data_IF_842374197242
#
_entry.id   IF_842374197242
#
_cell.length_a   1.000
_cell.length_b   1.000
_cell.length_c   1.000
_cell.angle_alpha   90.00
_cell.angle_beta   90.00
_cell.angle_gamma   90.00
#
_symmetry.space_group_name_H-M   'P 1'
#
loop_
_entity.id
_entity.type
_entity.pdbx_description
1 polymer ?
#
# COMPACT_ATOMS: atom_id res chain seq x y z
N UNK A 1 25.10 0.05 -20.08
CA UNK A 1 25.36 1.19 -20.84
C UNK A 1 25.18 2.43 -19.98
N UNK A 2 23.84 2.98 -19.20
CA UNK A 2 23.67 3.56 -18.48
C UNK A 2 24.37 4.14 -17.05
N UNK A 3 24.98 3.28 -16.22
CA UNK A 3 25.65 3.50 -15.32
C UNK A 3 27.28 3.64 -15.62
N UNK A 4 27.83 3.43 -16.48
CA UNK A 4 28.88 3.94 -17.01
C UNK A 4 28.85 5.33 -17.11
N UNK A 5 27.70 5.70 -18.31
CA UNK A 5 27.70 7.28 -18.54
C UNK A 5 27.24 8.00 -17.32
N UNK A 6 27.00 7.93 -15.80
CA UNK A 6 26.97 8.47 -14.71
C UNK A 6 27.76 8.50 -14.25
N UNK A 7 28.93 7.68 -14.29
CA UNK A 7 30.16 7.23 -13.70
C UNK A 7 30.72 8.25 -14.48
N UNK A 8 30.66 8.57 -15.15
CA UNK A 8 31.49 9.71 -16.54
C UNK A 8 31.01 11.14 -16.48
N UNK A 9 29.59 11.09 -15.22
CA UNK A 9 29.41 12.77 -15.51
C UNK A 9 28.33 12.86 -16.61
N UNK A 10 27.81 11.83 -17.37
CA UNK A 10 27.23 11.83 -18.63
C UNK A 10 25.96 11.57 -18.45
N UNK A 11 25.02 12.51 -18.62
CA UNK A 11 23.49 12.56 -18.09
C UNK A 11 22.55 13.83 -19.35
N UNK A 12 22.23 12.76 -20.43
CA UNK A 12 21.59 13.72 -21.85
C UNK A 12 20.21 13.93 -20.92
N UNK A 13 19.22 13.30 -20.19
CA UNK A 13 17.88 13.71 -19.52
C UNK A 13 17.68 15.20 -19.60
N UNK A 14 16.56 15.45 -20.55
CA UNK A 14 16.11 16.80 -20.18
C UNK A 14 15.43 16.81 -18.88
N UNK A 15 15.16 18.44 -18.92
CA UNK A 15 14.13 18.96 -17.13
C UNK A 15 13.46 18.21 -17.75
N UNK A 16 12.37 17.32 -17.38
CA UNK A 16 10.99 17.53 -17.27
C UNK A 16 10.00 18.73 -16.57
N UNK A 17 8.97 19.42 -17.12
CA UNK A 17 7.96 19.73 -16.05
C UNK A 17 7.28 18.82 -15.20
N UNK A 18 6.97 19.28 -13.78
CA UNK A 18 5.67 18.89 -12.82
C UNK A 18 4.91 18.08 -13.82
N UNK A 19 5.25 16.43 -13.26
CA UNK A 19 4.13 15.83 -13.81
C UNK A 19 2.92 15.66 -12.63
N UNK A 20 1.48 15.24 -13.29
CA UNK A 20 0.43 15.18 -12.67
C UNK A 20 0.89 13.75 -11.62
N UNK A 21 0.30 13.62 -10.42
CA UNK A 21 0.06 12.78 -9.66
C UNK A 21 -0.50 11.46 -10.38
N UNK A 22 0.12 10.12 -9.92
CA UNK A 22 -0.30 9.08 -11.06
C UNK A 22 -0.73 8.04 -9.97
N UNK A 23 -0.72 8.15 -8.25
CA UNK A 23 -1.13 7.03 -7.68
C UNK A 23 -1.22 8.39 -6.00
N UNK A 24 -2.60 7.88 -5.57
CA UNK A 24 -2.90 8.06 -3.86
C UNK A 24 -2.96 7.07 -3.06
N UNK A 25 -2.20 6.46 -2.15
CA UNK A 25 -2.62 5.73 -0.95
C UNK A 25 -2.22 6.35 0.08
N UNK A 26 -2.35 5.31 1.58
CA UNK A 26 -2.35 5.39 3.06
C UNK A 26 -1.43 4.13 3.35
N UNK A 27 -0.32 4.24 4.09
CA UNK A 27 -0.09 3.13 4.46
C UNK A 27 0.52 3.26 6.27
N UNK A 28 1.01 2.51 6.93
CA UNK A 28 1.19 1.93 8.43
C UNK A 28 2.04 0.92 8.30
N UNK A 29 3.18 1.12 8.81
CA UNK A 29 4.13 -0.30 9.09
C UNK A 29 4.95 -0.30 10.40
N UNK A 30 4.26 0.73 11.26
CA UNK A 30 5.01 0.45 12.43
C UNK A 30 3.57 0.64 13.36
N UNK A 31 3.82 0.05 14.73
CA UNK A 31 2.67 -0.29 16.04
C UNK A 31 2.00 -1.17 15.24
N UNK A 32 1.39 -1.99 14.16
CA UNK A 32 0.89 -2.63 13.52
C UNK A 32 0.64 -4.06 14.24
N UNK A 33 -0.04 -4.40 15.41
CA UNK A 33 -0.21 -5.80 15.67
C UNK A 33 -1.84 -5.80 16.09
N UNK A 34 -2.64 -7.32 15.32
CA UNK A 34 -3.78 -7.63 15.65
C UNK A 34 -3.66 -8.94 16.87
N UNK A 35 -4.90 -8.54 17.62
CA UNK A 35 -5.18 -10.08 18.34
C UNK A 35 -5.83 -10.90 17.68
N UNK A 36 -6.59 -10.18 16.50
CA UNK A 36 -7.99 -10.81 15.56
C UNK A 36 -7.81 -10.13 14.39
N UNK A 37 -8.85 -11.09 13.33
CA UNK A 37 -9.28 -10.29 11.78
C UNK A 37 -10.20 -9.19 12.03
N UNK A 38 -10.84 -8.40 12.99
CA UNK A 38 -11.36 -7.67 13.49
C UNK A 38 -10.76 -6.00 13.35
N UNK A 39 -9.51 -6.53 13.98
CA UNK A 39 -8.69 -5.27 14.26
C UNK A 39 -8.14 -4.81 12.97
N UNK A 40 -8.08 -6.10 12.35
CA UNK A 40 -7.37 -5.83 10.92
C UNK A 40 -8.55 -5.37 9.62
N UNK A 41 -10.01 -5.86 9.65
CA UNK A 41 -10.81 -5.36 9.25
C UNK A 41 -10.70 -3.86 9.48
N UNK A 42 -10.68 -2.93 10.76
CA UNK A 42 -10.83 -2.12 10.87
C UNK A 42 -9.83 -1.05 10.66
N UNK A 43 -8.60 -1.77 10.64
CA UNK A 43 -7.64 -0.97 10.26
C UNK A 43 -7.89 -0.77 8.55
N UNK A 44 -8.17 -1.68 8.27
CA UNK A 44 -8.75 -1.59 6.69
C UNK A 44 -9.47 -0.73 6.27
N UNK A 45 -10.96 -0.27 6.95
CA UNK A 45 -11.87 0.42 6.92
C UNK A 45 -11.05 2.35 7.83
N UNK A 46 -10.63 2.23 8.28
CA UNK A 46 -9.62 3.52 8.19
C UNK A 46 -9.06 3.40 7.34
N UNK A 47 -8.10 3.16 6.26
CA UNK A 47 -7.52 3.46 5.75
C UNK A 47 -8.17 3.75 4.67
N UNK A 48 -9.29 2.99 4.21
CA UNK A 48 -9.57 3.02 2.98
C UNK A 48 -11.08 4.51 3.44
N UNK A 49 -10.89 4.69 4.31
CA UNK A 49 -11.57 6.09 4.48
C UNK A 49 -10.67 7.18 4.35
N UNK A 50 -9.34 7.15 5.24
CA UNK A 50 -8.56 8.15 4.75
C UNK A 50 -7.94 8.07 3.11
N UNK A 51 -7.79 7.15 2.43
CA UNK A 51 -7.10 6.95 1.14
C UNK A 51 -8.73 7.82 0.05
N UNK A 52 -9.99 7.30 0.39
CA UNK A 52 -10.93 8.43 -0.02
C UNK A 52 -10.89 9.44 -0.06
N UNK A 53 -10.99 10.29 1.70
CA UNK A 53 -10.73 11.34 1.82
C UNK A 53 -9.49 12.54 1.51
N UNK A 54 -8.43 11.79 0.79
CA UNK A 54 -7.09 12.02 0.08
C UNK A 54 -7.53 12.65 -1.42
N UNK A 55 -8.33 11.28 -1.91
CA UNK A 55 -8.64 11.61 -3.72
C UNK A 55 -10.05 12.52 -3.04
N UNK A 56 -10.77 12.67 -2.47
CA UNK A 56 -11.81 13.65 -2.92
C UNK A 56 -10.87 15.04 -2.19
N UNK A 57 -10.22 15.47 -1.61
CA UNK A 57 -9.51 16.80 -1.85
C UNK A 57 -8.35 16.94 -3.01
N UNK A 58 -7.85 15.96 -3.63
CA UNK A 58 -7.62 16.07 -4.80
C UNK A 58 -8.30 16.14 -5.98
N UNK A 59 -9.77 15.99 -5.96
CA UNK A 59 -10.77 15.93 -6.69
C UNK A 59 -10.47 15.05 -7.89
N UNK A 60 -10.33 13.46 -7.19
CA UNK A 60 -9.41 12.61 -8.52
C UNK A 60 -10.65 11.45 -7.67
N UNK A 61 -10.64 10.39 -9.02
CA UNK A 61 -11.37 8.87 -8.81
C UNK A 61 -10.36 7.83 -9.19
N UNK A 62 -10.11 6.85 -8.45
CA UNK A 62 -9.35 5.55 -9.09
C UNK A 62 -10.21 4.60 -9.47
N UNK A 63 -9.55 3.77 -11.03
CA UNK A 63 -9.92 2.69 -11.49
C UNK A 63 -9.17 1.61 -10.89
N UNK A 64 -8.24 1.39 -9.95
CA UNK A 64 -7.40 0.09 -9.61
C UNK A 64 -6.84 0.70 -8.13
N UNK A 65 -7.32 -0.19 -7.55
CA UNK A 65 -6.89 -0.70 -5.90
C UNK A 65 -6.24 -1.38 -5.72
N UNK A 66 -4.79 -0.98 -4.84
CA UNK A 66 -3.51 -1.98 -4.50
C UNK A 66 -3.50 -2.15 -3.14
N UNK A 67 -3.70 -3.16 -2.41
CA UNK A 67 -3.46 -3.78 -1.15
C UNK A 67 -2.06 -4.58 -1.19
N UNK A 68 -1.30 -3.85 0.31
CA UNK A 68 0.23 -4.38 0.36
C UNK A 68 -0.06 -4.59 1.94
N UNK A 69 0.67 -5.55 1.61
CA UNK A 69 1.23 -6.52 3.64
C UNK A 69 2.59 -6.33 3.86
N UNK A 70 3.07 -6.21 4.65
CA UNK A 70 3.82 -6.97 5.41
C UNK A 70 3.57 -7.81 6.71
N UNK A 71 4.08 -9.38 6.46
CA UNK A 71 4.00 -10.22 7.05
C UNK A 71 5.00 -10.67 7.20
N UNK A 72 5.07 -11.49 9.09
CA UNK A 72 5.77 -11.83 9.74
C UNK A 72 6.75 -12.46 8.59
N UNK A 73 8.49 -12.54 8.50
CA UNK A 73 8.55 -14.55 8.37
C UNK A 73 8.70 -15.28 8.87
N UNK A 74 8.83 -16.35 8.37
CA UNK A 74 8.87 -17.61 9.21
C UNK A 74 10.52 -17.74 10.21
N UNK A 75 9.63 -17.53 11.67
CA UNK A 75 11.54 -17.86 11.91
C UNK A 75 11.88 -16.77 12.75
N UNK A 76 11.41 -15.35 11.90
CA UNK A 76 11.60 -13.91 13.04
C UNK A 76 10.89 -13.67 14.25
N UNK A 77 12.13 -13.43 14.87
CA UNK A 77 12.08 -13.03 16.34
C UNK A 77 11.31 -12.08 16.93
N UNK A 78 10.92 -11.39 18.03
CA UNK A 78 10.37 -9.94 18.39
C UNK A 78 11.43 -8.93 17.47
N UNK A 79 11.13 -7.89 16.92
CA UNK A 79 11.77 -6.60 16.66
C UNK A 79 12.58 -6.04 17.34
N UNK A 80 13.91 -6.03 16.82
CA UNK A 80 14.65 -4.85 17.57
C UNK A 80 14.51 -3.43 17.97
N UNK A 81 13.86 -2.58 17.17
CA UNK A 81 12.92 -1.85 17.21
C UNK A 81 11.69 -1.99 17.60
N UNK A 82 11.22 -0.83 19.04
CA UNK A 82 10.47 -1.49 19.30
C UNK A 82 8.96 -0.63 18.67
N UNK A 83 8.00 -2.05 18.89
CA UNK A 83 6.72 -1.43 17.69
C UNK A 83 6.99 -1.83 16.19
N UNK A 84 7.78 -2.22 15.81
CA UNK A 84 8.63 -1.99 14.47
C UNK A 84 8.12 -3.69 14.14
N UNK A 85 7.85 -3.20 12.55
CA UNK A 85 7.61 -4.38 11.46
C UNK A 85 8.25 -5.99 11.89
N UNK A 86 9.82 -5.41 12.42
CA UNK A 86 10.54 -6.89 11.96
C UNK A 86 11.01 -7.20 10.31
N UNK A 87 11.62 -8.25 10.64
CA UNK A 87 11.82 -8.94 9.10
C UNK A 87 10.45 -9.64 8.27
N UNK A 88 10.19 -9.02 7.43
CA UNK A 88 8.78 -9.20 7.01
C UNK A 88 9.01 -9.44 5.45
N UNK A 89 7.71 -10.65 5.32
CA UNK A 89 7.63 -10.89 3.16
C UNK A 89 6.59 -9.85 2.85
N UNK A 90 6.74 -8.69 1.44
CA UNK A 90 6.06 -8.18 1.31
C UNK A 90 4.82 -8.95 0.78
N UNK A 91 3.86 -8.64 0.65
CA UNK A 91 2.71 -9.18 -0.06
C UNK A 91 1.99 -7.72 -0.96
N UNK A 92 1.71 -8.34 -2.43
CA UNK A 92 0.85 -7.59 -3.04
C UNK A 92 -0.19 -7.90 -3.78
N UNK A 93 -1.02 -7.29 -3.77
CA UNK A 93 -2.30 -7.82 -4.99
C UNK A 93 -2.96 -6.52 -5.18
N UNK A 94 -4.01 -6.49 -6.44
CA UNK A 94 -4.34 -5.07 -7.35
C UNK A 94 -5.42 -5.61 -7.79
N UNK A 95 -6.03 -4.80 -7.88
CA UNK A 95 -8.07 -4.91 -8.53
C UNK A 95 -8.33 -3.98 -9.79
N UNK A 96 -8.26 -4.32 -10.81
CA UNK A 96 -8.89 -2.97 -11.58
C UNK A 96 -10.73 -2.90 -11.99
N UNK A 97 -11.34 -2.16 -11.07
CA UNK A 97 -12.52 -1.99 -11.09
C UNK A 97 -13.44 -1.59 -12.54
N UNK A 98 -14.57 -2.12 -11.95
CA UNK A 98 -15.61 -1.79 -13.25
C UNK A 98 -15.70 -0.16 -13.23
N UNK A 99 -15.54 0.45 -12.20
CA UNK A 99 -16.18 2.02 -12.28
C UNK A 99 -15.23 2.50 -11.62
N UNK A 100 -15.07 3.90 -11.98
CA UNK A 100 -14.05 4.90 -10.94
C UNK A 100 -14.97 4.92 -10.07
N UNK A 101 -14.21 5.32 -8.86
CA UNK A 101 -14.97 5.33 -7.30
C UNK A 101 -13.79 6.14 -6.85
N UNK A 102 -14.52 7.06 -6.22
CA UNK A 102 -13.50 7.51 -4.70
C UNK A 102 -13.86 7.10 -3.26
N UNK A 103 -16.03 6.28 -3.14
CA UNK A 103 -15.56 6.10 -2.17
C UNK A 103 -15.54 5.27 -1.17
N UNK A 104 -15.25 5.43 -0.07
CA UNK A 104 -14.38 4.50 0.80
C UNK A 104 -15.36 3.09 1.12
N UNK A 105 -16.71 2.50 0.84
CA UNK A 105 -16.98 1.34 0.98
C UNK A 105 -16.87 0.55 -0.37
N UNK A 106 -16.66 1.34 -1.92
CA UNK A 106 -15.97 0.45 -2.24
C UNK A 106 -14.61 -0.24 -2.27
N UNK A 107 -13.61 0.75 -2.25
CA UNK A 107 -12.19 0.56 -1.69
C UNK A 107 -12.47 -0.71 -0.44
N UNK A 108 -13.06 -0.57 0.66
CA UNK A 108 -12.57 -1.54 1.62
C UNK A 108 -13.49 -2.37 0.98
N UNK A 109 -14.66 -2.84 0.52
CA UNK A 109 -14.98 -3.68 -0.13
C UNK A 109 -13.71 -4.45 -0.79
N UNK A 110 -13.16 -4.26 -1.94
CA UNK A 110 -11.82 -4.80 -2.69
C UNK A 110 -11.46 -5.16 -2.52
N UNK A 111 -10.28 -4.18 -1.13
CA UNK A 111 -9.43 -4.73 -0.02
C UNK A 111 -9.90 -5.73 0.93
N UNK A 112 -10.90 -5.99 1.21
CA UNK A 112 -11.34 -7.32 1.66
C UNK A 112 -11.13 -8.29 0.99
N UNK A 113 -11.95 -8.28 -0.52
CA UNK A 113 -11.81 -9.55 -1.15
C UNK A 113 -9.95 -9.73 -1.61
N UNK A 114 -9.59 -8.57 -1.44
CA UNK A 114 -7.62 -8.95 -1.79
C UNK A 114 -7.28 -9.42 -0.54
N UNK A 115 -7.58 -8.72 0.71
CA UNK A 115 -6.60 -9.67 1.74
C UNK A 115 -6.73 -11.60 2.02
N UNK A 116 -8.54 -11.57 1.98
CA UNK A 116 -8.82 -13.14 1.45
C UNK A 116 -8.25 -13.48 1.15
N UNK A 117 -8.25 -13.37 -0.43
CA UNK A 117 -7.32 -14.01 -1.68
C UNK A 117 -5.71 -14.17 -1.23
N UNK A 118 -5.36 -13.62 -0.16
CA UNK A 118 -3.72 -13.63 0.21
C UNK A 118 -3.60 -14.84 0.88
N UNK A 119 -4.58 -15.04 1.53
CA UNK A 119 -4.56 -16.28 2.72
C UNK A 119 -3.56 -16.35 3.80
N UNK A 120 -3.26 -14.42 4.21
CA UNK A 120 -2.53 -14.23 5.32
C UNK A 120 -3.09 -15.13 6.66
N UNK A 121 -1.84 -16.45 7.56
CA UNK A 121 -2.45 -17.06 8.50
C UNK A 121 -2.49 -15.80 10.00
N UNK A 122 -2.92 -15.84 11.04
CA UNK A 122 -3.92 -15.39 11.80
C UNK A 122 -2.50 -15.70 12.59
N UNK A 123 -1.60 -16.18 13.04
CA UNK A 123 -0.70 -16.58 13.37
C UNK A 123 0.55 -15.77 14.03
#
# INVERSE_FOLDING_TARGET
AAIWGYAHGRDDRQVEPPKARKSLGAEVNWGIRFAGPEEADKLLADLSAEVAQRMAQAGVRCKSVTLKLKRRQVGAGTPWKMLGHGPCDNLSRQVTLGAFTAAAPDILRECRALLAGMRVPHE
#
